data_IF_031885963369
#
_entry.id   IF_031885963369
#
_cell.length_a   1.000
_cell.length_b   1.000
_cell.length_c   1.000
_cell.angle_alpha   90.00
_cell.angle_beta   90.00
_cell.angle_gamma   90.00
#
_symmetry.space_group_name_H-M   'P 1'
#
loop_
_entity.id
_entity.type
_entity.pdbx_description
1 polymer ?
#
# COMPACT_ATOMS: atom_id res chain seq x y z
N UNK A 1 34.14 66.14 29.63
CA UNK A 1 34.38 65.68 28.40
C UNK A 1 34.08 64.47 27.66
N UNK A 2 32.76 64.22 28.14
CA UNK A 2 32.59 62.36 28.29
C UNK A 2 31.22 62.19 27.37
N UNK A 3 30.80 62.09 26.13
CA UNK A 3 29.46 62.12 25.65
C UNK A 3 30.13 61.05 24.03
N UNK A 4 29.85 59.83 24.17
CA UNK A 4 29.73 59.41 22.78
C UNK A 4 29.88 57.12 22.87
N UNK A 5 29.35 56.53 23.81
CA UNK A 5 29.28 55.35 23.70
C UNK A 5 27.94 54.48 24.02
N UNK A 6 27.07 55.40 23.57
CA UNK A 6 25.98 54.56 24.09
C UNK A 6 24.56 54.06 22.66
N UNK A 7 25.22 54.78 21.95
CA UNK A 7 24.58 54.72 20.69
C UNK A 7 24.79 53.60 19.56
N UNK A 8 26.57 52.85 19.96
CA UNK A 8 26.34 51.94 18.62
C UNK A 8 25.95 50.57 19.22
N UNK A 9 26.07 50.34 20.63
CA UNK A 9 25.24 49.19 21.02
C UNK A 9 23.83 48.67 20.49
N UNK A 10 22.66 49.81 20.61
CA UNK A 10 21.70 49.28 20.27
C UNK A 10 21.13 49.40 18.94
N UNK A 11 22.05 49.70 18.00
CA UNK A 11 21.87 49.88 16.58
C UNK A 11 22.31 48.38 16.27
N UNK A 12 23.60 47.95 16.47
CA UNK A 12 23.88 46.23 16.41
C UNK A 12 22.68 45.16 16.99
N UNK A 13 22.11 45.76 17.80
CA UNK A 13 21.20 44.57 18.71
C UNK A 13 19.77 44.26 17.77
N UNK A 14 19.30 45.68 17.25
CA UNK A 14 18.05 45.67 16.55
C UNK A 14 18.76 44.62 14.98
N UNK A 15 19.74 44.99 14.47
CA UNK A 15 19.94 44.25 13.11
C UNK A 15 20.38 42.84 13.39
N UNK A 16 21.05 42.82 14.43
CA UNK A 16 20.71 40.93 14.69
C UNK A 16 19.31 40.65 15.21
N UNK A 17 18.41 41.24 15.89
CA UNK A 17 17.16 40.75 16.14
C UNK A 17 16.49 40.21 14.70
N UNK A 18 16.91 41.51 13.46
CA UNK A 18 16.31 41.65 12.43
C UNK A 18 16.65 40.72 11.65
N UNK A 19 17.82 40.31 11.44
CA UNK A 19 18.60 38.96 10.56
C UNK A 19 17.84 37.75 11.26
N UNK A 20 17.74 37.18 12.63
CA UNK A 20 17.11 36.00 13.20
C UNK A 20 15.56 35.93 12.62
N UNK A 21 15.19 36.97 12.48
CA UNK A 21 13.16 36.92 11.64
C UNK A 21 13.48 36.71 10.89
N UNK A 22 14.34 37.26 9.91
CA UNK A 22 14.41 36.70 8.12
C UNK A 22 14.79 35.29 8.11
N UNK A 23 15.49 34.84 9.13
CA UNK A 23 15.75 33.06 8.64
C UNK A 23 14.29 32.35 9.17
N UNK A 24 13.86 32.55 9.94
CA UNK A 24 12.83 31.70 10.33
C UNK A 24 11.18 31.51 9.42
N UNK A 25 11.44 32.47 8.26
CA UNK A 25 10.66 32.28 7.19
C UNK A 25 11.07 31.27 6.20
N UNK A 26 11.91 30.33 6.03
CA UNK A 26 12.47 29.72 4.89
C UNK A 26 12.12 28.37 5.02
N UNK A 27 11.21 27.73 5.91
CA UNK A 27 10.76 26.14 5.97
C UNK A 27 9.80 26.74 4.97
N UNK A 28 10.00 26.82 3.91
CA UNK A 28 9.05 26.08 2.58
C UNK A 28 8.80 24.66 3.09
N UNK A 29 7.94 24.24 3.72
CA UNK A 29 7.35 22.78 3.51
C UNK A 29 7.17 22.35 2.33
N UNK A 30 7.90 21.41 1.59
CA UNK A 30 7.57 20.73 0.78
C UNK A 30 5.98 19.79 0.68
N UNK A 31 5.11 20.78 0.63
CA UNK A 31 3.97 20.04 0.67
C UNK A 31 3.68 19.09 -0.72
N UNK A 32 4.27 18.26 -0.73
CA UNK A 32 4.02 17.68 -1.93
C UNK A 32 2.40 16.82 -2.15
N UNK A 33 2.34 17.86 -3.21
CA UNK A 33 0.49 17.57 -3.64
C UNK A 33 0.63 16.33 -3.58
N UNK A 34 -0.46 16.18 -3.28
CA UNK A 34 -1.07 15.05 -3.46
C UNK A 34 -1.82 15.05 -5.23
N UNK A 35 -1.96 16.23 -5.61
CA UNK A 35 -2.48 16.03 -6.94
C UNK A 35 -1.64 15.18 -8.00
N UNK A 36 -0.54 15.20 -7.64
CA UNK A 36 1.06 14.74 -8.44
C UNK A 36 1.30 12.95 -8.24
N UNK A 37 0.09 12.39 -7.27
CA UNK A 37 0.65 11.35 -6.70
C UNK A 37 -0.42 9.67 -7.37
N UNK A 38 0.06 8.68 -7.23
CA UNK A 38 -1.06 7.24 -7.67
C UNK A 38 -0.81 7.04 -6.36
N UNK A 39 -1.55 5.54 -6.24
CA UNK A 39 -1.74 4.56 -5.31
C UNK A 39 -1.15 3.40 -5.69
N UNK A 40 -0.67 2.93 -4.80
CA UNK A 40 -0.40 1.44 -5.68
C UNK A 40 -0.27 0.53 -4.33
N UNK A 41 -0.79 -0.69 -4.56
CA UNK A 41 -1.12 -1.94 -3.30
C UNK A 41 -0.26 -3.38 -4.20
N UNK A 42 0.68 -3.95 -3.33
CA UNK A 42 1.52 -4.87 -3.88
C UNK A 42 1.16 -6.31 -3.32
N UNK A 43 0.83 -7.25 -3.95
CA UNK A 43 0.39 -8.49 -3.54
C UNK A 43 1.52 -9.55 -3.68
N UNK A 44 2.15 -9.95 -2.32
CA UNK A 44 2.90 -11.10 -2.72
C UNK A 44 2.05 -12.55 -3.22
N UNK A 45 1.91 -12.81 -4.05
CA UNK A 45 0.89 -13.82 -5.00
C UNK A 45 2.02 -14.93 -5.74
N UNK A 46 3.39 -15.38 -5.35
CA UNK A 46 4.33 -16.61 -5.49
C UNK A 46 4.41 -17.51 -4.24
N UNK A 47 3.47 -18.67 -5.21
CA UNK A 47 3.73 -19.52 -3.69
C UNK A 47 4.39 -20.21 -3.35
N UNK A 48 5.85 -20.05 -4.14
CA UNK A 48 7.42 -20.85 -3.44
C UNK A 48 8.11 -19.97 -2.64
N UNK A 49 7.33 -18.63 -2.78
CA UNK A 49 8.35 -17.70 -2.33
C UNK A 49 8.51 -17.17 -0.82
N UNK A 50 9.63 -17.45 -0.26
CA UNK A 50 9.65 -16.95 1.08
C UNK A 50 9.02 -15.43 1.48
N UNK A 51 8.52 -14.87 2.51
CA UNK A 51 8.52 -13.68 2.96
C UNK A 51 9.63 -12.52 2.27
N UNK A 52 9.15 -11.70 1.50
CA UNK A 52 9.85 -10.71 0.94
C UNK A 52 9.81 -9.54 1.68
N UNK A 53 11.20 -8.05 1.33
CA UNK A 53 11.39 -7.28 1.83
C UNK A 53 11.07 -6.24 0.44
N UNK A 54 10.55 -5.39 0.19
CA UNK A 54 10.47 -4.46 -0.59
C UNK A 54 11.20 -3.26 -0.71
N UNK A 55 11.78 -2.73 -2.09
CA UNK A 55 12.25 -1.81 -1.89
C UNK A 55 12.45 -1.21 -3.22
N UNK A 56 12.11 0.44 -3.32
CA UNK A 56 11.50 1.30 -3.98
C UNK A 56 12.56 2.09 -3.97
N UNK A 57 12.98 3.09 -5.26
CA UNK A 57 13.91 3.73 -5.14
C UNK A 57 15.42 3.49 -4.16
N UNK A 58 15.82 2.32 -4.03
CA UNK A 58 16.85 2.02 -3.17
C UNK A 58 16.41 2.17 -1.48
N UNK A 59 15.32 2.38 -1.74
CA UNK A 59 14.21 2.28 0.08
C UNK A 59 13.71 1.48 0.24
N UNK A 60 13.55 1.11 1.50
CA UNK A 60 13.04 -0.19 1.86
C UNK A 60 11.67 0.04 2.49
N UNK A 61 10.24 0.36 1.89
CA UNK A 61 8.79 0.29 1.73
C UNK A 61 7.78 -0.63 2.21
N UNK A 62 9.09 -1.78 2.01
CA UNK A 62 7.80 -2.76 2.91
C UNK A 62 8.43 -4.27 3.04
N UNK A 63 8.88 -4.56 4.61
CA UNK A 63 9.01 -6.07 5.23
C UNK A 63 8.47 -6.82 5.57
N UNK A 64 8.90 -7.74 5.24
CA UNK A 64 8.50 -9.20 5.48
C UNK A 64 6.98 -9.44 4.92
N UNK A 65 7.14 -8.86 3.81
CA UNK A 65 5.37 -9.13 3.06
C UNK A 65 5.16 -11.18 2.87
N UNK A 66 4.99 -11.23 3.68
CA UNK A 66 4.25 -13.03 3.24
C UNK A 66 3.02 -13.04 2.37
N UNK A 67 3.27 -14.79 1.52
CA UNK A 67 2.41 -14.96 0.88
C UNK A 67 1.35 -15.60 1.28
N UNK A 68 0.17 -15.44 1.39
CA UNK A 68 -0.06 -14.16 0.04
C UNK A 68 -1.24 -12.98 0.73
N UNK A 69 -0.16 -12.05 1.31
CA UNK A 69 -0.51 -11.12 1.89
C UNK A 69 -0.35 -9.81 0.66
N UNK A 70 -1.43 -8.78 1.40
CA UNK A 70 -1.03 -7.16 0.58
C UNK A 70 -0.36 -6.55 1.19
N UNK A 71 -0.42 -5.14 1.10
CA UNK A 71 0.17 -3.76 1.60
C UNK A 71 -0.72 -2.62 1.75
N UNK A 72 -1.94 -3.18 1.33
CA UNK A 72 -3.11 -1.83 1.42
C UNK A 72 -2.38 -1.10 0.13
N UNK A 73 -3.40 -0.08 0.13
CA UNK A 73 -2.66 0.99 -0.74
C UNK A 73 -1.85 2.21 0.05
N UNK A 74 -0.47 2.32 -0.85
CA UNK A 74 0.18 3.50 -0.68
C UNK A 74 0.66 4.41 -1.45
N UNK A 75 0.44 5.75 -1.13
CA UNK A 75 0.69 6.87 -2.20
C UNK A 75 2.08 7.01 -2.37
N UNK A 76 2.32 6.83 -4.01
CA UNK A 76 4.08 6.82 -4.13
C UNK A 76 3.56 8.53 -5.49
N UNK A 77 4.79 9.31 -5.05
CA UNK A 77 4.53 10.10 -6.46
C UNK A 77 4.18 9.55 -8.25
N UNK A 78 3.81 10.23 -8.47
CA UNK A 78 3.45 9.71 -10.21
C UNK A 78 4.95 9.76 -11.08
N UNK A 79 5.37 8.37 -11.81
CA UNK A 79 6.84 8.70 -12.39
C UNK A 79 7.18 7.21 -12.31
N UNK A 80 8.40 6.89 -13.04
CA UNK A 80 9.14 5.57 -13.18
C UNK A 80 9.37 5.47 -11.44
N UNK A 81 9.18 4.29 -11.10
CA UNK A 81 10.44 3.80 -9.39
C UNK A 81 10.83 2.23 -10.07
N UNK A 82 11.96 2.31 -9.84
CA UNK A 82 12.70 0.96 -9.57
C UNK A 82 12.33 0.10 -7.87
N UNK A 83 11.82 -0.70 -8.93
CA UNK A 83 11.34 -1.79 -7.96
C UNK A 83 12.27 -3.18 -7.76
N UNK A 84 12.67 -3.44 -6.36
CA UNK A 84 13.68 -4.60 -5.80
C UNK A 84 12.44 -5.33 -4.77
N UNK A 85 13.03 -6.95 -5.11
CA UNK A 85 12.68 -7.57 -4.08
C UNK A 85 13.56 -8.41 -3.66
N UNK A 86 13.09 -8.20 -2.07
CA UNK A 86 14.60 -9.57 -1.89
C UNK A 86 13.26 -10.43 -0.81
N UNK A 87 14.34 -11.17 -1.13
CA UNK A 87 13.96 -12.35 0.27
C UNK A 87 14.46 -11.76 1.55
N UNK A 88 13.22 -11.74 2.68
CA UNK A 88 13.21 -11.60 3.76
C UNK A 88 13.90 -11.99 5.20
N UNK A 89 15.28 -11.95 5.59
CA UNK A 89 15.45 -10.02 5.98
C UNK A 89 16.44 -9.89 4.82
N UNK A 90 16.29 -8.71 4.44
CA UNK A 90 17.68 -8.06 3.63
C UNK A 90 17.68 -6.52 4.09
N UNK A 91 18.75 -6.38 3.49
CA UNK A 91 19.19 -4.56 4.20
C UNK A 91 19.00 -3.98 2.51
N UNK A 92 18.39 -4.57 1.26
CA UNK A 92 18.62 -4.46 0.70
C UNK A 92 19.67 -4.45 -0.90
N UNK A 93 21.06 -5.21 0.18
CA UNK A 93 21.95 -5.42 -0.81
C UNK A 93 22.02 -6.69 -1.46
N UNK A 94 22.77 -6.98 -2.20
CA UNK A 94 23.28 -8.15 -2.90
C UNK A 94 22.41 -8.72 -4.07
N UNK A 95 21.93 -9.68 -5.03
CA UNK A 95 21.06 -9.79 -5.94
C UNK A 95 19.57 -9.82 -5.48
N UNK A 96 18.82 -9.07 -6.41
CA UNK A 96 17.13 -9.07 -5.62
C UNK A 96 16.52 -10.66 -6.51
N UNK A 97 15.56 -10.60 -5.71
CA UNK A 97 14.69 -12.07 -6.67
C UNK A 97 14.12 -11.54 -7.87
N UNK A 98 13.87 -10.19 -7.41
CA UNK A 98 12.94 -9.76 -8.66
C UNK A 98 13.46 -8.38 -8.58
N UNK A 99 13.90 -7.76 -9.93
CA UNK A 99 14.14 -6.45 -9.89
C UNK A 99 13.36 -6.23 -11.22
N UNK A 100 12.20 -4.89 -11.37
CA UNK A 100 11.82 -4.07 -12.52
C UNK A 100 11.07 -2.72 -12.37
N UNK A 101 10.70 -2.08 -13.13
CA UNK A 101 10.42 -0.70 -13.33
C UNK A 101 9.20 -0.13 -13.14
N UNK A 102 8.12 0.02 -12.14
CA UNK A 102 6.87 0.35 -12.13
C UNK A 102 6.52 1.88 -12.13
N UNK A 103 5.71 1.81 -13.06
CA UNK A 103 5.07 3.40 -13.33
C UNK A 103 3.70 3.30 -12.79
N UNK A 104 3.87 4.62 -11.74
CA UNK A 104 3.20 5.25 -11.28
C UNK A 104 2.39 5.96 -11.71
N UNK A 105 1.04 5.56 -12.30
CA UNK A 105 0.67 7.31 -13.08
C UNK A 105 -0.75 7.84 -11.83
N UNK A 106 -0.56 9.33 -12.21
CA UNK A 106 -1.27 10.16 -11.69
C UNK A 106 -3.06 10.28 -11.29
N UNK A 107 -2.77 10.15 -9.82
CA UNK A 107 -4.75 9.87 -9.67
C UNK A 107 -5.28 8.81 -9.69
N UNK A 108 -4.38 7.67 -10.22
CA UNK A 108 -5.24 5.79 -10.83
C UNK A 108 -4.41 5.15 -9.02
N UNK A 109 -5.38 4.22 -8.99
CA UNK A 109 -5.21 3.17 -7.90
C UNK A 109 -4.89 2.42 -8.82
N UNK A 110 -3.34 0.97 -8.33
CA UNK A 110 -2.87 0.29 -8.97
C UNK A 110 -2.86 -0.73 -8.02
N UNK A 111 -3.29 -2.10 -8.91
CA UNK A 111 -2.71 -3.31 -7.91
C UNK A 111 -1.60 -4.00 -8.63
N UNK A 112 -0.26 -4.14 -7.92
CA UNK A 112 0.83 -5.12 -8.31
C UNK A 112 1.24 -6.25 -8.27
N UNK A 113 1.36 -7.35 -8.91
CA UNK A 113 1.20 -8.93 -8.04
C UNK A 113 2.51 -9.50 -8.08
N UNK A 114 3.53 -9.97 -7.19
CA UNK A 114 4.30 -11.02 -7.61
C UNK A 114 4.19 -12.17 -7.86
N UNK A 115 3.90 -12.55 -9.22
CA UNK A 115 3.41 -13.80 -9.50
C UNK A 115 4.73 -14.92 -9.88
N UNK A 116 4.14 -16.11 -10.07
CA UNK A 116 5.13 -17.17 -10.56
C UNK A 116 5.94 -17.63 -9.73
N UNK A 117 6.91 -18.54 -9.51
CA UNK A 117 7.68 -19.28 -9.02
C UNK A 117 9.16 -19.11 -9.18
N UNK A 118 9.57 -19.22 -8.05
CA UNK A 118 11.30 -18.43 -7.82
C UNK A 118 12.13 -19.90 -8.38
N UNK A 119 11.33 -20.90 -8.05
CA UNK A 119 12.07 -22.66 -8.17
C UNK A 119 12.00 -22.96 -9.35
N UNK A 120 10.86 -21.93 -10.61
CA UNK A 120 10.65 -22.33 -11.86
C UNK A 120 11.47 -20.84 -12.60
N UNK A 121 11.88 -20.11 -12.05
CA UNK A 121 12.39 -18.75 -12.45
C UNK A 121 11.66 -17.96 -13.33
N UNK A 122 10.38 -18.25 -12.52
CA UNK A 122 9.36 -17.43 -13.67
C UNK A 122 8.60 -16.07 -12.68
N UNK A 123 9.44 -16.07 -11.92
CA UNK A 123 8.81 -14.89 -11.06
C UNK A 123 8.71 -13.67 -11.70
N UNK A 124 7.53 -12.58 -11.52
CA UNK A 124 7.48 -11.26 -12.07
C UNK A 124 6.30 -10.54 -11.42
N UNK A 125 6.71 -8.98 -12.54
CA UNK A 125 5.26 -8.43 -11.47
C UNK A 125 4.32 -8.75 -12.62
N UNK A 126 3.19 -8.62 -11.98
CA UNK A 126 1.79 -7.89 -13.01
C UNK A 126 1.25 -6.54 -12.70
N UNK A 127 1.51 -5.75 -12.99
CA UNK A 127 0.74 -4.58 -12.69
C UNK A 127 -0.68 -4.46 -13.28
N UNK A 128 -1.56 -3.62 -12.97
CA UNK A 128 -2.98 -3.51 -13.60
C UNK A 128 -3.79 -2.71 -12.82
N UNK A 129 -3.95 -1.57 -13.56
CA UNK A 129 -5.17 -0.50 -13.24
C UNK A 129 -6.37 -1.21 -12.45
N UNK A 130 -6.71 -0.07 -11.34
CA UNK A 130 -7.69 -0.22 -10.80
C UNK A 130 -9.08 0.33 -11.36
N UNK A 131 -10.35 0.24 -11.10
CA UNK A 131 -10.79 0.61 -11.58
C UNK A 131 -12.05 0.56 -10.45
N UNK A 132 -11.79 1.88 -9.39
CA UNK A 132 -12.22 1.84 -8.18
C UNK A 132 -13.74 2.89 -8.04
N UNK A 133 -14.56 2.91 -9.29
CA UNK A 133 -15.55 3.56 -9.34
C UNK A 133 -16.79 3.02 -8.43
N UNK A 134 -17.32 3.71 -8.16
CA UNK A 134 -18.40 3.47 -6.73
C UNK A 134 -19.86 2.86 -7.54
N UNK A 135 -19.65 1.43 -7.02
CA UNK A 135 -20.75 0.48 -7.55
C UNK A 135 -22.40 1.30 -7.54
N UNK A 136 -23.13 0.92 -7.92
CA UNK A 136 -24.58 1.29 -7.63
C UNK A 136 -24.96 0.84 -6.55
N UNK A 137 -26.09 0.97 -6.00
CA UNK A 137 -26.65 0.67 -4.45
C UNK A 137 -27.56 -0.74 -4.83
N UNK A 138 -26.80 -1.38 -3.90
CA UNK A 138 -27.37 -3.02 -3.80
C UNK A 138 -26.40 -3.75 -4.88
N UNK A 139 -25.13 -2.94 -5.61
CA UNK A 139 -24.41 -3.80 -5.67
C UNK A 139 -23.39 -3.80 -5.63
N UNK A 140 -21.92 -4.56 -5.91
CA UNK A 140 -20.87 -4.22 -5.71
C UNK A 140 -19.67 -4.95 -7.10
N UNK A 141 -19.11 -4.56 -7.02
CA UNK A 141 -17.86 -4.86 -8.21
C UNK A 141 -16.87 -6.10 -8.05
N UNK A 142 -16.76 -7.20 -9.33
CA UNK A 142 -15.83 -7.92 -8.15
C UNK A 142 -14.93 -8.34 -9.86
N UNK A 143 -13.62 -8.02 -9.76
CA UNK A 143 -12.73 -8.48 -11.04
C UNK A 143 -12.25 -9.80 -10.46
N UNK A 144 -11.44 -10.81 -11.52
CA UNK A 144 -11.04 -11.98 -10.67
C UNK A 144 -9.70 -11.43 -11.16
N UNK A 145 -8.74 -12.13 -10.51
CA UNK A 145 -7.24 -11.95 -11.36
C UNK A 145 -6.65 -13.89 -11.37
N UNK A 146 -6.48 -14.92 -11.93
CA UNK A 146 -5.20 -15.93 -11.89
C UNK A 146 -3.95 -15.95 -11.80
N UNK A 147 -3.83 -16.24 -10.53
CA UNK A 147 -2.16 -16.18 -9.89
C UNK A 147 -1.82 -17.57 -9.59
N UNK A 148 -2.26 -18.39 -10.10
CA UNK A 148 -2.01 -19.71 -9.66
C UNK A 148 -1.24 -20.42 -10.93
N UNK A 149 0.33 -20.48 -10.96
CA UNK A 149 0.86 -20.67 -12.07
C UNK A 149 0.73 -22.32 -12.51
N UNK A 150 0.62 -22.96 -12.19
CA UNK A 150 0.17 -24.47 -12.02
C UNK A 150 -1.13 -25.04 -12.39
N UNK A 151 -1.98 -23.97 -12.18
CA UNK A 151 -3.86 -24.27 -12.70
C UNK A 151 -3.61 -23.75 -14.18
N UNK A 152 -4.69 -24.90 -14.87
CA UNK A 152 -5.13 -24.59 -15.95
C UNK A 152 -6.21 -23.42 -16.03
N UNK A 153 -6.68 -22.47 -16.92
CA UNK A 153 -7.46 -21.73 -17.27
C UNK A 153 -8.88 -21.66 -16.79
N UNK A 154 -9.40 -20.88 -15.83
CA UNK A 154 -10.95 -21.26 -14.84
C UNK A 154 -12.09 -20.45 -15.51
N UNK A 155 -12.63 -21.55 -14.80
CA UNK A 155 -14.25 -20.49 -15.11
C UNK A 155 -14.59 -20.23 -13.74
N UNK A 156 -15.33 -19.58 -13.07
CA UNK A 156 -15.68 -19.05 -11.79
C UNK A 156 -17.44 -19.10 -11.95
N UNK A 157 -17.96 -19.77 -10.79
CA UNK A 157 -19.27 -19.52 -11.45
C UNK A 157 -20.19 -19.53 -9.71
N UNK A 158 -21.25 -20.09 -9.69
CA UNK A 158 -22.36 -19.93 -8.46
C UNK A 158 -22.72 -21.17 -8.56
N UNK A 159 -21.92 -22.05 -7.43
CA UNK A 159 -21.74 -23.35 -6.87
C UNK A 159 -23.41 -23.93 -7.04
N UNK A 160 -23.34 -25.20 -7.73
CA UNK A 160 -24.78 -25.85 -8.01
C UNK A 160 -25.19 -25.80 -9.26
N UNK A 161 -24.76 -24.99 -9.77
CA UNK A 161 -25.30 -24.05 -11.34
C UNK A 161 -24.41 -23.89 -12.28
N UNK A 162 -25.30 -24.23 -13.53
CA UNK A 162 -24.55 -23.13 -14.52
C UNK A 162 -24.02 -21.67 -14.90
N UNK A 163 -24.47 -20.83 -13.85
CA UNK A 163 -24.03 -20.04 -14.02
C UNK A 163 -22.61 -19.43 -13.75
N UNK A 164 -21.76 -18.59 -14.77
CA UNK A 164 -20.13 -18.11 -14.90
C UNK A 164 -20.80 -16.66 -14.25
N UNK A 165 -19.81 -16.63 -14.20
CA UNK A 165 -19.23 -15.00 -13.46
C UNK A 165 -18.22 -14.60 -13.79
N UNK A 166 -17.36 -15.39 -14.34
CA UNK A 166 -16.04 -14.96 -15.20
C UNK A 166 -15.92 -16.86 -15.83
N UNK A 167 -15.31 -16.73 -16.97
CA UNK A 167 -14.98 -17.54 -17.96
C UNK A 167 -13.72 -17.64 -18.68
N UNK A 168 -13.06 -18.85 -18.85
CA UNK A 168 -12.09 -19.20 -19.67
C UNK A 168 -10.75 -17.90 -19.31
N UNK A 169 -10.44 -17.98 -17.78
CA UNK A 169 -9.31 -17.01 -17.24
C UNK A 169 -8.32 -18.03 -17.38
N UNK A 170 -7.31 -17.55 -18.21
CA UNK A 170 -6.00 -17.75 -17.99
C UNK A 170 -4.79 -17.55 -16.99
N UNK A 171 -4.12 -18.12 -16.87
CA UNK A 171 -2.87 -17.23 -15.71
C UNK A 171 -1.76 -16.40 -16.02
N UNK A 172 -2.24 -15.17 -14.90
CA UNK A 172 -2.21 -14.23 -15.07
C UNK A 172 -2.91 -13.35 -16.07
N UNK A 173 -4.34 -13.55 -16.21
CA UNK A 173 -5.17 -13.24 -16.62
C UNK A 173 -6.21 -12.74 -15.61
N UNK A 174 -7.41 -11.53 -16.19
CA UNK A 174 -7.61 -10.63 -15.29
C UNK A 174 -8.80 -10.91 -15.54
N UNK A 175 -10.38 -11.54 -15.30
CA UNK A 175 -11.65 -11.19 -15.54
C UNK A 175 -12.30 -9.29 -15.17
N UNK A 176 -12.81 -8.97 -16.25
CA UNK A 176 -13.59 -7.70 -15.87
C UNK A 176 -13.82 -7.53 -14.96
N UNK A 177 -14.09 -6.06 -13.97
CA UNK A 177 -14.81 -5.87 -12.97
C UNK A 177 -16.26 -5.95 -13.68
N UNK A 178 -16.84 -6.89 -13.03
CA UNK A 178 -18.41 -7.32 -12.80
C UNK A 178 -19.67 -6.77 -12.04
N UNK A 179 -20.62 -6.22 -12.30
CA UNK A 179 -21.47 -5.98 -11.76
C UNK A 179 -22.60 -7.12 -11.10
N UNK A 180 -22.40 -7.23 -9.47
CA UNK A 180 -22.94 -8.18 -8.93
C UNK A 180 -24.25 -7.50 -7.94
N UNK A 181 -24.67 -8.43 -7.27
CA UNK A 181 -26.19 -7.77 -6.19
C UNK A 181 -25.19 -8.34 -4.85
N UNK A 182 -25.12 -7.22 -4.13
CA UNK A 182 -24.56 -7.36 -2.82
C UNK A 182 -25.04 -8.90 -1.96
N UNK A 183 -24.47 -9.83 -1.54
CA UNK A 183 -24.96 -10.43 -0.44
C UNK A 183 -24.21 -11.72 -0.48
N UNK A 184 -24.20 -12.48 -0.18
CA UNK A 184 -23.35 -13.41 0.51
C UNK A 184 -23.49 -14.97 -0.95
N UNK A 185 -22.27 -15.77 -1.43
CA UNK A 185 -22.06 -16.22 -2.50
C UNK A 185 -21.41 -17.66 -2.24
N UNK A 186 -22.19 -18.63 -2.37
CA UNK A 186 -21.21 -19.72 -2.76
C UNK A 186 -20.90 -19.97 -3.97
N UNK A 187 -19.51 -19.77 -4.28
CA UNK A 187 -18.64 -20.11 -5.59
C UNK A 187 -17.86 -21.23 -5.87
N UNK A 188 -17.61 -21.51 -7.05
CA UNK A 188 -17.06 -22.74 -7.77
C UNK A 188 -15.78 -22.10 -8.61
N UNK A 189 -14.71 -23.01 -8.43
CA UNK A 189 -13.69 -22.54 -9.62
C UNK A 189 -13.73 -23.97 -9.90
N UNK A 190 -13.66 -24.07 -11.74
CA UNK A 190 -13.59 -25.28 -12.39
C UNK A 190 -12.43 -25.11 -13.05
N UNK A 191 -12.08 -26.17 -14.04
CA UNK A 191 -11.17 -25.72 -15.35
C UNK A 191 -11.80 -25.32 -16.12
N UNK A 192 -11.03 -24.54 -17.11
CA UNK A 192 -12.35 -24.05 -18.30
C UNK A 192 -13.28 -25.38 -18.98
N UNK A 193 -14.38 -25.59 -19.10
CA UNK A 193 -15.12 -25.99 -19.82
C UNK A 193 -15.42 -27.85 -19.17
N UNK A 194 -14.74 -28.13 -17.81
CA UNK A 194 -14.75 -28.83 -17.17
C UNK A 194 -15.89 -28.89 -16.31
N UNK A 195 -17.01 -30.00 -15.45
CA UNK A 195 -17.50 -30.19 -14.65
C UNK A 195 -16.79 -30.27 -13.20
N UNK A 196 -16.07 -30.79 -13.10
CA UNK A 196 -14.86 -30.92 -11.77
C UNK A 196 -14.43 -29.58 -11.02
N UNK A 197 -14.87 -29.61 -10.00
CA UNK A 197 -14.60 -28.53 -8.81
C UNK A 197 -13.13 -28.73 -8.26
N UNK A 198 -12.18 -27.59 -8.91
CA UNK A 198 -10.93 -27.70 -8.23
C UNK A 198 -10.96 -26.59 -6.83
N UNK A 199 -11.82 -25.62 -6.69
CA UNK A 199 -11.64 -25.32 -5.16
C UNK A 199 -13.50 -24.59 -5.11
N UNK A 200 -13.92 -24.94 -3.92
CA UNK A 200 -14.80 -24.37 -3.66
C UNK A 200 -15.00 -22.94 -2.56
N UNK A 201 -15.63 -22.02 -2.90
CA UNK A 201 -15.80 -20.58 -2.36
C UNK A 201 -16.77 -20.66 -1.34
N UNK A 202 -17.05 -21.08 -0.08
CA UNK A 202 -18.03 -20.83 0.41
C UNK A 202 -18.30 -19.68 1.12
N UNK A 203 -19.61 -18.73 0.89
CA UNK A 203 -19.89 -17.61 2.10
C UNK A 203 -19.14 -16.21 1.44
N UNK A 204 -18.55 -16.02 0.22
CA UNK A 204 -17.74 -15.04 -0.22
C UNK A 204 -18.95 -13.77 0.24
N UNK A 205 -18.81 -12.95 0.86
CA UNK A 205 -19.28 -11.51 1.12
C UNK A 205 -19.14 -10.79 0.69
N UNK A 206 -20.19 -10.13 -0.45
CA UNK A 206 -19.72 -8.93 -0.75
C UNK A 206 -20.87 -8.08 -0.57
N UNK A 207 -19.98 -6.96 -0.05
CA UNK A 207 -20.72 -5.42 0.34
C UNK A 207 -21.16 -4.80 -0.46
N UNK A 208 -22.38 -3.82 -0.31
CA UNK A 208 -23.41 -3.26 -1.06
C UNK A 208 -21.91 -1.89 -1.63
N UNK A 209 -22.31 -1.68 -2.38
CA UNK A 209 -20.83 -0.14 -3.29
C UNK A 209 -19.50 -0.35 -2.84
N UNK A 210 -19.25 -2.05 -2.83
CA UNK A 210 -17.86 -2.05 -2.49
C UNK A 210 -17.24 -2.62 -4.16
N UNK A 211 -16.13 -2.11 -4.33
CA UNK A 211 -15.04 -2.85 -4.98
C UNK A 211 -14.14 -3.78 -4.39
N UNK A 212 -14.40 -4.93 -5.54
CA UNK A 212 -13.75 -6.11 -5.03
C UNK A 212 -12.31 -6.91 -6.58
N UNK A 213 -11.20 -6.77 -5.45
CA UNK A 213 -10.38 -8.18 -6.49
C UNK A 213 -10.03 -9.11 -5.68
N UNK A 214 -10.70 -9.98 -6.54
CA UNK A 214 -10.42 -11.52 -5.97
C UNK A 214 -9.18 -12.33 -6.86
N UNK A 215 -8.19 -12.92 -5.57
CA UNK A 215 -6.99 -13.31 -6.25
C UNK A 215 -7.24 -14.70 -6.42
N UNK A 216 -6.97 -15.02 -7.25
CA UNK A 216 -6.82 -16.59 -7.46
C UNK A 216 -5.34 -17.21 -7.11
N UNK A 217 -4.47 -18.03 -6.16
CA UNK A 217 -3.64 -18.14 -5.64
C UNK A 217 -3.45 -19.45 -5.34
N UNK A 218 -1.95 -20.01 -5.25
CA UNK A 218 -1.44 -21.09 -4.47
C UNK A 218 -1.55 -21.94 -5.51
N UNK A 219 -0.99 -23.19 -5.62
CA UNK A 219 -0.42 -24.70 -6.33
C UNK A 219 -1.63 -25.41 -6.21
N UNK A 220 -1.82 -25.89 -7.92
CA UNK A 220 -2.52 -27.54 -7.73
C UNK A 220 -2.36 -28.66 -7.67
N UNK A 221 -0.73 -28.44 -7.31
CA UNK A 221 0.14 -29.78 -6.88
C UNK A 221 0.24 -29.84 -5.82
N UNK A 222 -0.05 -28.98 -4.97
CA UNK A 222 0.42 -29.11 -3.22
C UNK A 222 -1.24 -29.35 -2.53
N UNK A 223 -2.39 -29.16 -3.52
CA UNK A 223 -3.60 -28.63 -3.10
C UNK A 223 -3.51 -27.18 -2.29
N UNK A 224 -3.34 -26.08 -2.52
CA UNK A 224 -2.74 -24.90 -1.48
C UNK A 224 -3.83 -23.90 -2.55
N UNK A 225 -4.47 -24.34 -3.00
CA UNK A 225 -5.19 -23.60 -3.85
C UNK A 225 -6.22 -22.46 -3.31
N UNK A 226 -6.31 -21.41 -3.26
CA UNK A 226 -7.31 -20.38 -2.50
C UNK A 226 -7.64 -19.22 -2.99
N UNK A 227 -8.72 -18.72 -2.79
CA UNK A 227 -8.99 -16.90 -3.23
C UNK A 227 -8.52 -15.68 -1.94
N UNK A 228 -8.25 -15.12 -1.96
CA UNK A 228 -7.99 -14.01 -1.32
C UNK A 228 -8.76 -12.57 -1.88
N UNK A 229 -9.85 -12.35 -1.46
CA UNK A 229 -10.72 -11.24 -1.91
C UNK A 229 -10.10 -9.91 -1.13
N UNK A 230 -9.41 -8.81 -1.88
CA UNK A 230 -9.01 -7.91 -2.07
C UNK A 230 -10.12 -6.47 -1.61
N UNK A 231 -10.30 -5.39 -0.66
CA UNK A 231 -11.36 -4.60 -0.66
C UNK A 231 -10.65 -3.37 -1.29
N UNK A 232 -10.46 -3.09 -2.89
CA UNK A 232 -10.12 -2.04 -3.86
C UNK A 232 -10.98 -0.87 -3.02
N UNK A 233 -12.12 -0.20 -3.20
CA UNK A 233 -12.98 0.75 -2.79
C UNK A 233 -14.07 0.47 -2.16
N UNK A 234 -14.81 1.43 -1.06
CA UNK A 234 -15.96 1.36 -0.58
C UNK A 234 -16.47 2.77 -0.77
N UNK A 235 -17.53 2.71 -0.61
CA UNK A 235 -18.28 4.01 -0.95
C UNK A 235 -18.97 3.92 0.16
N UNK A 236 -19.06 5.06 1.04
CA UNK A 236 -19.95 5.31 2.40
C UNK A 236 -21.59 4.53 1.79
N UNK A 237 -22.58 4.51 2.69
CA UNK A 237 -23.72 4.94 2.05
C UNK A 237 -24.16 5.66 2.30
N UNK A 238 -25.07 5.69 1.22
CA UNK A 238 -26.18 6.70 1.26
C UNK A 238 -26.45 7.97 2.05
N UNK A 239 -26.14 9.28 2.88
CA UNK A 239 -26.30 9.03 4.12
C UNK A 239 -27.76 10.25 3.64
N UNK A 240 -29.43 9.44 4.04
CA UNK A 240 -30.21 9.69 3.92
C UNK A 240 -30.45 11.42 3.74
N UNK A 241 -31.57 12.28 2.80
CA UNK A 241 -31.75 13.44 2.57
C UNK A 241 -32.11 13.91 4.56
N UNK A 242 -31.32 14.50 4.96
CA UNK A 242 -31.57 15.19 5.86
C UNK A 242 -33.10 16.26 5.15
N UNK A 243 -34.43 15.97 6.00
CA UNK A 243 -35.62 16.56 5.57
C UNK A 243 -35.50 17.06 6.62
N UNK A 244 -35.30 18.61 6.30
CA UNK A 244 -34.95 20.14 7.03
C UNK A 244 -35.62 20.14 8.52
N UNK A 245 -34.71 20.41 9.19
CA UNK A 245 -34.72 21.55 10.47
C UNK A 245 -33.85 22.33 10.16
N UNK A 246 -33.87 23.58 9.90
CA UNK A 246 -33.23 24.84 9.70
C UNK A 246 -32.64 25.08 11.20
N UNK A 247 -31.72 24.16 11.34
CA UNK A 247 -30.70 24.75 12.76
C UNK A 247 -29.49 25.25 11.88
N UNK A 248 -28.79 26.01 11.85
CA UNK A 248 -27.41 26.63 11.22
C UNK A 248 -26.12 25.51 11.99
N UNK A 249 -25.34 24.96 11.67
CA UNK A 249 -24.43 23.93 12.01
C UNK A 249 -23.34 25.04 11.57
N UNK A 250 -22.86 25.70 12.61
CA UNK A 250 -21.23 26.27 13.06
C UNK A 250 -20.62 25.15 12.57
N UNK A 251 -19.64 25.56 11.05
CA UNK A 251 -18.87 24.49 10.92
C UNK A 251 -17.68 24.62 11.70
N UNK A 252 -17.10 23.68 12.78
CA UNK A 252 -16.25 23.54 13.01
C UNK A 252 -14.71 22.56 12.60
N UNK A 253 -14.39 23.67 12.09
CA UNK A 253 -13.10 23.02 11.43
C UNK A 253 -12.33 22.36 12.04
N UNK A 254 -12.70 20.94 12.43
CA UNK A 254 -11.45 19.68 12.89
C UNK A 254 -10.07 19.90 12.26
N UNK A 255 -9.23 20.53 12.21
CA UNK A 255 -7.66 20.45 11.71
C UNK A 255 -7.48 18.71 11.85
N UNK A 256 -7.64 18.45 10.78
CA UNK A 256 -6.73 16.75 11.04
C UNK A 256 -5.27 17.28 10.77
N UNK A 257 -4.58 16.88 11.95
CA UNK A 257 -3.09 16.62 12.28
C UNK A 257 -2.53 15.43 11.71
N UNK A 258 -1.81 15.71 10.91
CA UNK A 258 -0.61 14.97 9.99
C UNK A 258 0.07 13.83 11.59
N UNK A 259 -0.26 12.66 11.82
CA UNK A 259 0.75 11.89 12.38
C UNK A 259 1.64 11.44 11.94
N UNK A 260 2.79 12.51 11.90
CA UNK A 260 4.45 11.82 11.17
C UNK A 260 5.63 11.89 12.79
N UNK A 261 5.55 10.83 13.39
CA UNK A 261 6.24 10.72 14.12
C UNK A 261 7.61 11.25 13.77
N UNK A 262 8.32 12.12 13.96
CA UNK A 262 9.75 12.34 13.55
C UNK A 262 10.24 11.91 14.88
N UNK A 263 11.46 10.73 14.66
CA UNK A 263 12.19 10.38 15.92
C UNK A 263 13.41 11.89 16.15
N UNK A 264 13.28 12.09 16.86
CA UNK A 264 14.44 13.14 17.12
C UNK A 264 15.36 12.21 17.70
N UNK A 265 16.52 12.52 17.13
CA UNK A 265 17.88 12.31 17.77
C UNK A 265 18.54 13.05 18.41
N UNK A 266 18.51 12.73 20.29
CA UNK A 266 18.57 13.89 20.70
C UNK A 266 20.05 13.58 21.31
N UNK A 267 21.16 14.10 20.27
CA UNK A 267 22.80 14.31 20.67
C UNK A 267 22.74 15.28 22.24
N UNK A 268 22.98 14.11 22.82
CA UNK A 268 23.96 14.38 24.15
C UNK A 268 24.64 15.27 24.21
N UNK A 269 25.17 16.38 24.54
CA UNK A 269 26.65 16.85 25.16
C UNK A 269 26.74 16.44 26.29
N UNK A 270 27.73 15.50 26.59
CA UNK A 270 27.91 15.17 27.95
C UNK A 270 29.31 15.98 28.19
N UNK A 271 29.53 17.07 29.26
CA UNK A 271 30.62 17.76 29.59
C UNK A 271 31.29 16.46 30.24
N UNK A 272 32.96 17.22 30.06
CA UNK A 272 34.30 16.30 30.65
C UNK A 272 34.14 16.45 32.06
N UNK A 273 34.51 14.93 32.65
CA UNK A 273 34.77 15.17 34.38
C UNK A 273 36.07 13.90 34.16
N UNK A 274 36.94 14.38 33.96
CA UNK A 274 38.33 13.51 34.82
C UNK A 274 38.45 13.56 36.49
N UNK A 275 38.37 12.14 37.00
CA UNK A 275 39.06 12.56 38.28
C UNK A 275 40.45 11.14 38.17
N UNK A 276 41.00 12.00 39.56
CA UNK A 276 42.50 11.14 39.22
C UNK A 276 42.55 10.38 40.25
N UNK A 277 44.09 9.69 39.52
CA UNK A 277 44.64 8.49 40.41
C UNK A 277 44.15 8.55 41.81
N UNK A 278 44.39 7.06 42.17
CA UNK A 278 44.51 6.23 43.44
C UNK A 278 45.43 5.00 43.08
N UNK A 279 46.49 4.92 43.22
CA UNK A 279 47.60 4.19 43.39
C UNK A 279 46.61 3.26 44.61
N UNK A 280 46.34 1.89 45.00
CA UNK A 280 47.20 1.27 46.44
C UNK A 280 47.61 0.22 45.85
N UNK A 281 48.97 -0.41 46.66
CA UNK A 281 49.56 -1.59 46.44
C UNK A 281 49.25 -2.62 47.42
N UNK A 282 49.74 -3.87 47.52
CA UNK A 282 49.96 -5.24 48.18
C UNK A 282 48.46 -5.75 48.10
N UNK A 283 49.00 -7.15 47.97
CA UNK A 283 50.12 -7.95 48.34
C UNK A 283 49.71 -9.74 47.37
#
# INVERSE_FOLDING_TARGET
MALGRSASRHVLLTVALAALVSLLASTSALSVQAADAGRVRIMHASPDTPPVDIFVDGQKAVSALAFPKDTGYVTLPAGLHNVKVFVSPSDGAGTPALEADLTIVRGKDSTVLAVGEVGKATLGLLPLEDNNATPATGKAHVRLIHASPDAPAVDVGVAGTSVKVFSNVAYKGVGAYTPVDAGSYNLEVRPAGATTVALAIPGLGLKDRTVYTVVAVGLRADNSLKVVPLVDANAPAPTAPHTGTGLTSTSSNIALLPFFAVALAILGIGAFATPALARSRRS
#
